data_IF_545501319059
#
_entry.id   IF_545501319059
#
_cell.length_a   1.000
_cell.length_b   1.000
_cell.length_c   1.000
_cell.angle_alpha   90.00
_cell.angle_beta   90.00
_cell.angle_gamma   90.00
#
_symmetry.space_group_name_H-M   'P 1'
#
loop_
_entity.id
_entity.type
_entity.pdbx_description
1 polymer ?
#
# COMPACT_ATOMS: atom_id res chain seq x y z
N UNK A 1 8.68 0.49 -16.14
CA UNK A 1 8.08 -0.10 -15.20
C UNK A 1 8.88 0.48 -13.83
N UNK A 2 7.53 0.87 -12.71
CA UNK A 2 8.58 0.97 -11.30
C UNK A 2 8.89 -0.11 -10.77
N UNK A 3 9.80 -0.27 -10.56
CA UNK A 3 10.45 -1.56 -9.42
C UNK A 3 9.67 -1.28 -8.18
N UNK A 4 9.61 -2.49 -7.66
CA UNK A 4 8.74 -2.83 -5.67
C UNK A 4 9.11 -1.50 -5.13
N UNK A 5 10.37 -1.63 -4.71
CA UNK A 5 10.91 -1.00 -3.63
C UNK A 5 10.66 0.94 -4.38
N UNK A 6 10.19 1.03 -5.47
CA UNK A 6 9.73 2.59 -5.85
C UNK A 6 8.22 2.67 -5.22
N UNK A 7 7.77 1.86 -5.50
CA UNK A 7 6.59 2.03 -4.92
C UNK A 7 5.72 1.58 -3.68
N UNK A 8 7.46 1.30 -3.01
CA UNK A 8 6.82 0.89 -1.52
C UNK A 8 7.57 2.23 -1.09
N UNK A 9 8.11 3.26 -1.42
CA UNK A 9 8.68 4.47 -0.83
C UNK A 9 7.23 5.16 -1.18
N UNK A 10 6.59 5.21 -2.46
CA UNK A 10 5.64 6.46 -2.91
C UNK A 10 4.39 5.41 -1.89
N UNK A 11 4.22 4.51 -1.23
CA UNK A 11 3.23 3.79 -0.64
C UNK A 11 3.33 4.78 1.03
N UNK A 12 4.25 4.74 1.38
CA UNK A 12 5.30 5.41 2.84
C UNK A 12 4.89 6.49 2.70
N UNK A 13 4.95 7.24 1.37
CA UNK A 13 5.18 9.14 1.52
C UNK A 13 3.44 9.54 1.21
N UNK A 14 2.42 8.42 1.20
CA UNK A 14 0.92 9.03 0.49
C UNK A 14 0.21 8.21 1.97
N UNK A 15 0.80 7.18 3.02
CA UNK A 15 0.13 6.61 3.62
C UNK A 15 0.94 6.64 4.86
N UNK A 16 2.11 7.11 5.06
CA UNK A 16 2.66 7.28 6.34
C UNK A 16 3.31 5.72 7.09
N UNK A 17 3.52 4.67 6.14
CA UNK A 17 3.52 2.87 6.41
C UNK A 17 4.12 2.49 5.45
N UNK A 18 5.24 1.71 6.22
CA UNK A 18 5.90 0.94 5.77
C UNK A 18 5.67 -0.41 5.48
N UNK A 19 5.76 -0.76 3.62
CA UNK A 19 4.85 -2.12 3.17
C UNK A 19 6.02 -2.87 2.57
N UNK A 20 5.85 -4.50 2.64
CA UNK A 20 6.40 -5.22 1.73
C UNK A 20 5.19 -5.92 0.77
N UNK A 21 5.73 -6.02 -0.66
CA UNK A 21 5.36 -6.62 -1.68
C UNK A 21 5.80 -8.41 -1.11
N UNK A 22 4.72 -9.01 -1.43
CA UNK A 22 4.83 -10.27 -0.97
C UNK A 22 4.41 -11.40 -2.39
N UNK A 23 4.44 -12.06 -3.44
CA UNK A 23 4.38 -13.06 -3.90
C UNK A 23 4.84 -14.29 -3.94
N UNK A 24 4.05 -15.41 -4.09
CA UNK A 24 3.96 -16.72 -3.53
C UNK A 24 4.98 -17.47 -2.33
N UNK A 25 4.77 -16.52 -1.42
CA UNK A 25 5.04 -16.28 0.00
C UNK A 25 6.77 -15.80 -0.20
N UNK A 26 7.23 -14.78 -0.96
CA UNK A 26 8.50 -14.25 -1.32
C UNK A 26 8.38 -13.08 -1.14
N UNK A 27 9.13 -11.82 -0.63
CA UNK A 27 9.72 -10.30 -0.63
C UNK A 27 10.13 -10.68 -2.45
N UNK A 28 9.02 -9.74 -3.05
CA UNK A 28 9.73 -9.03 -4.37
C UNK A 28 10.29 -7.99 -4.60
N UNK A 29 10.64 -7.27 -3.22
CA UNK A 29 11.37 -5.81 -3.66
C UNK A 29 11.96 -5.22 -4.46
N UNK A 30 13.22 -6.27 -4.51
CA UNK A 30 14.54 -6.46 -5.83
C UNK A 30 14.46 -7.38 -6.86
N UNK A 31 13.52 -8.53 -6.82
CA UNK A 31 12.90 -8.81 -7.87
C UNK A 31 12.18 -8.70 -9.09
N UNK A 32 11.17 -7.80 -8.67
CA UNK A 32 9.98 -7.33 -9.69
C UNK A 32 9.61 -5.80 -9.78
N UNK A 33 9.04 -6.14 -11.21
CA UNK A 33 8.73 -4.26 -11.51
C UNK A 33 7.26 -4.25 -11.37
N UNK A 34 6.78 -2.91 -11.18
CA UNK A 34 4.85 -3.28 -11.92
C UNK A 34 4.65 -2.61 -12.68
N UNK A 35 3.31 -2.88 -13.32
CA UNK A 35 2.55 -2.29 -14.29
C UNK A 35 2.22 -0.28 -14.44
N UNK A 36 2.01 -0.03 -12.64
CA UNK A 36 1.84 0.83 -12.56
C UNK A 36 2.24 1.04 -10.87
N UNK A 37 2.55 2.54 -10.38
CA UNK A 37 2.68 2.99 -9.14
C UNK A 37 1.73 3.46 -8.43
N UNK A 38 1.70 3.33 -7.04
CA UNK A 38 0.95 3.49 -6.37
C UNK A 38 0.26 5.09 -6.10
N UNK A 39 -1.33 5.00 -6.29
CA UNK A 39 -2.22 5.97 -6.27
C UNK A 39 -2.95 6.52 -4.98
N UNK A 40 -3.35 7.81 -4.75
CA UNK A 40 -4.04 8.25 -4.08
C UNK A 40 -4.85 9.40 -5.32
N UNK A 41 -6.34 9.90 -4.96
CA UNK A 41 -7.04 10.96 -5.78
C UNK A 41 -8.01 9.80 -6.62
N UNK A 42 -8.91 10.69 -7.71
CA UNK A 42 -9.78 10.36 -8.00
C UNK A 42 -9.22 9.63 -9.08
N UNK A 43 -9.65 8.49 -9.60
CA UNK A 43 -10.10 7.23 -10.82
C UNK A 43 -10.75 8.14 -11.85
N UNK A 44 -9.90 8.55 -13.21
CA UNK A 44 -10.25 9.39 -14.13
C UNK A 44 -10.99 8.06 -14.86
N UNK A 45 -12.30 8.36 -15.25
CA UNK A 45 -13.24 7.24 -15.89
C UNK A 45 -12.17 6.39 -16.43
N UNK A 46 -11.23 6.20 -17.54
CA UNK A 46 -10.60 5.50 -18.37
C UNK A 46 -8.98 4.85 -17.64
N UNK A 47 -9.11 4.68 -16.34
CA UNK A 47 -7.97 4.16 -16.15
C UNK A 47 -8.55 3.06 -15.93
N UNK A 48 -8.36 2.29 -17.59
CA UNK A 48 -9.06 0.77 -17.23
C UNK A 48 -8.05 -0.44 -16.18
N UNK A 49 -6.95 0.02 -15.82
CA UNK A 49 -6.54 -0.90 -14.78
C UNK A 49 -6.93 -1.15 -13.24
N UNK A 50 -8.22 -0.60 -12.89
CA UNK A 50 -8.61 -0.21 -11.80
C UNK A 50 -10.11 -0.73 -11.89
N UNK A 51 -11.03 -1.56 -11.12
CA UNK A 51 -12.20 -2.21 -10.82
C UNK A 51 -13.17 -0.79 -10.67
N UNK A 52 -14.18 -1.25 -11.71
CA UNK A 52 -15.62 0.34 -11.99
C UNK A 52 -15.82 0.68 -10.84
N UNK A 53 -15.46 0.01 -9.42
CA UNK A 53 -16.20 0.29 -8.65
C UNK A 53 -15.15 1.17 -7.51
N UNK A 54 -13.89 0.87 -8.33
CA UNK A 54 -12.65 1.77 -7.22
C UNK A 54 -12.62 2.60 -6.77
N UNK A 55 -13.03 3.03 -5.55
CA UNK A 55 -12.47 4.70 -5.34
C UNK A 55 -11.39 5.23 -4.99
N UNK A 56 -10.45 5.35 -5.35
CA UNK A 56 -8.98 5.73 -4.92
C UNK A 56 -9.52 7.53 -4.18
N UNK A 57 -9.37 7.18 -3.19
CA UNK A 57 -10.11 8.61 -2.00
C UNK A 57 -8.74 8.81 -1.60
N UNK A 58 -8.41 9.50 -0.56
CA UNK A 58 -7.54 10.42 0.04
C UNK A 58 -6.30 9.57 0.45
N UNK A 59 -5.45 10.06 1.34
CA UNK A 59 -4.54 8.67 2.14
C UNK A 59 -5.24 8.18 3.47
N UNK A 60 -5.40 7.19 3.62
CA UNK A 60 -6.42 6.10 4.36
C UNK A 60 -6.11 6.68 5.90
N UNK A 61 -7.49 7.41 6.43
CA UNK A 61 -8.15 7.92 7.62
C UNK A 61 -6.92 7.17 8.79
N UNK A 62 -6.84 7.97 10.12
CA UNK A 62 -6.15 6.97 10.87
C UNK A 62 -6.89 6.08 11.64
N UNK A 63 -8.07 6.30 11.48
CA UNK A 63 -9.25 5.45 12.43
C UNK A 63 -9.57 4.37 11.62
N UNK A 64 -8.91 4.16 10.35
CA UNK A 64 -8.67 2.79 9.62
C UNK A 64 -8.10 1.98 10.20
N UNK A 65 -7.78 0.54 9.86
CA UNK A 65 -6.94 -0.91 10.14
C UNK A 65 -5.92 -1.14 9.10
N UNK A 66 -4.66 -1.88 9.46
CA UNK A 66 -3.74 -2.39 8.19
C UNK A 66 -4.70 -3.03 7.55
N UNK A 67 -5.93 -3.91 7.88
CA UNK A 67 -6.69 -4.90 6.86
C UNK A 67 -6.97 -4.35 5.72
N UNK A 68 -7.69 -3.05 6.35
CA UNK A 68 -8.19 -2.25 5.38
C UNK A 68 -7.17 -1.35 3.89
N UNK A 69 -6.40 -1.15 4.45
CA UNK A 69 -5.06 -0.68 3.68
C UNK A 69 -4.21 -1.84 2.98
N UNK A 70 -4.54 -3.04 3.62
CA UNK A 70 -4.17 -4.65 2.50
C UNK A 70 -4.75 -4.76 1.61
N UNK A 71 -6.12 -4.35 2.06
CA UNK A 71 -7.19 -4.51 0.94
C UNK A 71 -7.37 -3.63 -0.36
N UNK A 72 -6.90 -2.41 0.21
CA UNK A 72 -6.99 -1.32 -0.51
C UNK A 72 -5.51 -1.36 -1.99
N UNK A 73 -4.95 -2.22 -1.35
CA UNK A 73 -3.24 -2.02 -2.06
C UNK A 73 -3.27 -3.75 -2.84
N UNK A 74 -3.98 -4.31 -2.55
CA UNK A 74 -4.80 -6.03 -3.53
C UNK A 74 -5.34 -5.44 -4.34
N UNK A 75 -6.26 -4.24 -4.27
CA UNK A 75 -6.93 -3.76 -5.17
C UNK A 75 -6.28 -3.20 -6.39
N UNK A 76 -5.59 -2.22 -6.26
CA UNK A 76 -4.74 -1.67 -7.15
C UNK A 76 -3.43 -2.76 -7.77
N UNK A 77 -2.81 -3.91 -6.89
CA UNK A 77 -2.04 -4.93 -7.46
C UNK A 77 -2.23 -6.04 -7.33
N UNK A 78 -3.19 -6.82 -8.22
CA UNK A 78 -3.76 -7.90 -7.54
C UNK A 78 -2.52 -8.81 -7.94
N UNK A 79 -2.78 -9.71 -7.06
CA UNK A 79 -2.19 -11.24 -7.20
C UNK A 79 -0.82 -10.97 -6.53
N UNK A 80 -0.70 -10.02 -5.46
CA UNK A 80 0.50 -9.67 -4.55
C UNK A 80 -0.25 -9.86 -3.03
N UNK A 81 0.34 -10.37 -2.14
CA UNK A 81 0.12 -9.81 -0.67
C UNK A 81 0.66 -9.30 -0.15
N UNK A 82 0.43 -8.77 0.96
CA UNK A 82 1.39 -7.58 1.61
C UNK A 82 1.26 -7.54 3.10
N UNK A 83 2.57 -7.39 3.45
CA UNK A 83 3.03 -7.11 5.16
C UNK A 83 3.38 -5.42 5.46
N UNK A 84 2.97 -5.30 6.28
CA UNK A 84 2.76 -3.80 7.08
C UNK A 84 3.36 -3.64 8.16
N UNK A 85 4.53 -2.41 8.01
CA UNK A 85 5.19 -2.55 8.89
C UNK A 85 5.02 -1.33 9.90
N UNK A 86 5.26 -1.56 11.40
CA UNK A 86 5.02 0.17 12.32
C UNK A 86 6.54 0.57 12.30
N UNK A 87 6.92 2.01 12.71
CA UNK A 87 7.64 2.66 12.15
C UNK A 87 9.14 2.35 13.40
N UNK A 88 8.89 1.42 13.86
CA UNK A 88 9.67 0.39 14.50
C UNK A 88 10.43 -0.74 14.00
N UNK A 89 9.76 -0.82 12.43
CA UNK A 89 10.13 -2.26 12.32
C UNK A 89 9.76 -3.51 12.17
N UNK A 90 8.44 -3.31 13.04
CA UNK A 90 7.92 -4.32 13.36
C UNK A 90 6.82 -5.03 12.91
N UNK A 91 6.40 -6.43 12.62
CA UNK A 91 5.32 -6.42 11.11
C UNK A 91 4.33 -6.45 12.36
N UNK A 92 2.97 -5.40 12.02
CA UNK A 92 1.76 -5.29 12.05
C UNK A 92 0.67 -5.96 11.71
N UNK A 93 -0.46 -6.69 12.79
CA UNK A 93 -1.38 -7.71 12.76
C UNK A 93 -2.76 -6.54 12.25
N UNK A 94 -3.38 -7.34 11.21
CA UNK A 94 -4.28 -6.56 10.50
C UNK A 94 -5.70 -5.72 11.48
N UNK A 95 -5.33 -6.04 12.60
CA UNK A 95 -6.55 -5.01 13.40
C UNK A 95 -6.05 -3.96 14.20
N UNK A 96 -4.86 -3.89 13.75
CA UNK A 96 -4.39 -2.74 14.42
C UNK A 96 -4.33 -1.11 13.77
N UNK A 97 -5.02 -0.25 14.08
CA UNK A 97 -5.35 1.09 13.72
C UNK A 97 -4.00 1.56 13.05
N UNK A 98 -4.30 2.56 11.39
CA UNK A 98 -2.95 3.42 10.88
C UNK A 98 -2.40 4.31 11.74
N UNK A 99 -3.41 5.11 12.68
CA UNK A 99 -2.63 5.97 13.89
C UNK A 99 -1.65 5.64 14.67
N UNK A 100 -1.83 4.57 14.99
CA UNK A 100 -0.69 3.53 15.55
C UNK A 100 0.67 3.06 15.10
N UNK A 101 0.29 2.58 13.62
CA UNK A 101 1.27 2.06 12.44
C UNK A 101 2.14 3.33 11.89
N UNK A 102 1.49 4.25 12.02
CA UNK A 102 2.10 5.45 10.50
C UNK A 102 3.60 6.13 11.56
N UNK A 103 4.31 6.02 10.82
CA UNK A 103 5.44 6.29 11.37
C UNK A 103 5.69 8.06 11.14
N UNK A 104 5.87 8.84 12.36
CA UNK A 104 4.98 9.97 12.70
C UNK A 104 6.38 10.88 12.35
N UNK A 105 7.75 10.81 11.43
CA UNK A 105 8.77 11.19 11.42
C UNK A 105 8.39 12.28 10.05
N UNK A 106 7.15 12.13 9.38
CA UNK A 106 7.11 13.38 8.47
C UNK A 106 6.38 14.77 9.28
N UNK A 107 7.27 15.59 9.61
CA UNK A 107 7.18 17.35 10.27
C UNK A 107 7.19 17.65 9.11
#
# INVERSE_FOLDING_TARGET
>A
MPKVEYVEKTIFSLEGVNVDFIKDGKNVRDDASLPKNYKIGKATKNDASLPKNYKIGKATKNSANVTFLINKLQMQFPGYDFIVYDGEGNQVRGNMLLGNVRDTYLE
#
